data_IF_729854543233
#
_entry.id   IF_729854543233
#
_cell.length_a   1.000
_cell.length_b   1.000
_cell.length_c   1.000
_cell.angle_alpha   90.00
_cell.angle_beta   90.00
_cell.angle_gamma   90.00
#
_symmetry.space_group_name_H-M   'P 1'
#
loop_
_entity.id
_entity.type
_entity.pdbx_description
1 polymer ?
#
# COMPACT_ATOMS: atom_id res chain seq x y z
N UNK A 1 1.69 8.24 -17.88
CA UNK A 1 1.38 9.89 -17.43
C UNK A 1 0.19 10.04 -17.64
N UNK A 2 -0.40 10.31 -19.41
CA UNK A 2 -1.99 10.71 -19.73
C UNK A 2 -3.13 10.27 -18.76
N UNK A 3 -2.85 8.95 -18.36
CA UNK A 3 -3.89 8.45 -17.54
C UNK A 3 -4.32 8.93 -16.38
N UNK A 4 -2.83 9.13 -15.65
CA UNK A 4 -3.06 10.15 -14.30
C UNK A 4 -3.25 11.70 -14.36
N UNK A 5 -3.28 12.34 -15.73
CA UNK A 5 -3.59 13.39 -15.87
C UNK A 5 -5.35 13.21 -16.32
N UNK A 6 -5.26 12.44 -17.42
CA UNK A 6 -7.12 12.29 -17.19
C UNK A 6 -7.73 12.11 -15.92
N UNK A 7 -7.09 11.13 -14.87
CA UNK A 7 -7.96 11.27 -13.55
C UNK A 7 -7.80 12.58 -12.58
N UNK A 8 -6.70 13.27 -12.90
CA UNK A 8 -6.89 14.56 -12.44
C UNK A 8 -7.91 15.58 -12.64
N UNK A 9 -8.40 15.63 -14.20
CA UNK A 9 -9.22 15.66 -14.86
C UNK A 9 -10.75 15.73 -14.40
N UNK A 10 -11.21 14.26 -14.48
CA UNK A 10 -12.05 13.99 -13.89
C UNK A 10 -12.22 14.04 -12.21
N UNK A 11 -11.28 13.96 -11.26
CA UNK A 11 -11.46 13.66 -10.02
C UNK A 11 -11.87 15.47 -9.76
N UNK A 12 -10.77 16.06 -10.44
CA UNK A 12 -10.71 17.60 -9.88
C UNK A 12 -9.51 17.49 -9.47
N UNK A 13 -9.27 19.31 -8.64
CA UNK A 13 -7.83 19.31 -7.77
C UNK A 13 -7.64 18.66 -6.32
N UNK A 14 -8.53 18.68 -5.73
CA UNK A 14 -8.81 18.24 -4.42
C UNK A 14 -8.69 17.01 -4.01
N UNK A 15 -8.74 15.31 -5.20
CA UNK A 15 -8.61 14.37 -4.90
C UNK A 15 -7.29 13.81 -4.87
N UNK A 16 -6.54 13.65 -3.63
CA UNK A 16 -5.33 12.81 -3.49
C UNK A 16 -4.64 11.94 -4.59
N UNK A 17 -4.20 11.98 -5.73
CA UNK A 17 -3.91 11.09 -6.75
C UNK A 17 -2.60 10.31 -6.38
N UNK A 18 -2.21 8.78 -6.21
CA UNK A 18 -1.08 7.88 -5.79
C UNK A 18 -0.73 7.31 -6.91
N UNK A 19 0.18 6.88 -7.24
CA UNK A 19 1.03 5.69 -7.93
C UNK A 19 1.85 4.99 -7.35
N UNK A 20 1.80 3.67 -7.64
CA UNK A 20 2.62 2.65 -7.64
C UNK A 20 2.73 1.77 -8.29
N UNK A 21 4.38 2.27 -9.23
CA UNK A 21 5.03 0.99 -10.24
C UNK A 21 5.00 -0.45 -9.09
N UNK A 22 5.30 -0.58 -8.16
CA UNK A 22 5.70 -1.31 -7.42
C UNK A 22 7.47 -1.61 -7.83
N UNK A 23 8.50 -0.73 -7.71
CA UNK A 23 9.63 -1.06 -8.25
C UNK A 23 9.78 -1.20 -9.59
N UNK A 24 8.78 -0.89 -10.68
CA UNK A 24 9.08 -1.56 -11.67
C UNK A 24 9.73 -0.59 -12.66
N UNK A 25 10.23 0.83 -12.24
CA UNK A 25 10.63 1.91 -12.82
C UNK A 25 11.67 2.07 -12.66
N UNK A 26 12.81 1.99 -13.56
CA UNK A 26 14.56 2.68 -13.40
C UNK A 26 14.40 3.91 -12.76
N UNK A 27 15.62 4.16 -12.12
CA UNK A 27 15.56 5.92 -12.20
C UNK A 27 15.47 6.69 -12.47
N UNK A 28 15.74 6.98 -13.92
CA UNK A 28 15.57 7.30 -14.78
C UNK A 28 14.15 7.90 -14.94
N UNK A 29 13.31 6.65 -15.32
CA UNK A 29 12.02 6.48 -15.64
C UNK A 29 11.37 7.22 -14.36
N UNK A 30 11.54 7.06 -12.96
CA UNK A 30 10.75 7.68 -12.38
C UNK A 30 10.90 9.25 -12.17
N UNK A 31 12.10 9.37 -12.50
CA UNK A 31 12.33 10.82 -12.30
C UNK A 31 11.34 11.73 -13.18
N UNK A 32 11.62 10.95 -14.41
CA UNK A 32 10.60 11.37 -15.46
C UNK A 32 9.22 11.53 -15.62
N UNK A 33 8.75 10.48 -14.89
CA UNK A 33 7.37 10.46 -14.31
C UNK A 33 6.55 11.37 -13.48
N UNK A 34 7.63 11.72 -12.25
CA UNK A 34 8.35 12.15 -10.97
C UNK A 34 7.62 14.07 -11.33
N UNK A 35 8.66 14.03 -12.17
CA UNK A 35 8.48 15.99 -12.84
C UNK A 35 7.62 15.51 -13.59
N UNK A 36 7.00 14.99 -14.53
CA UNK A 36 5.99 15.23 -15.53
C UNK A 36 4.32 14.99 -14.49
N UNK A 37 4.62 14.96 -13.31
CA UNK A 37 3.05 14.40 -12.54
C UNK A 37 3.54 15.22 -11.20
N UNK A 38 4.00 16.62 -11.48
CA UNK A 38 4.46 16.91 -10.28
C UNK A 38 3.23 17.85 -9.93
N UNK A 39 2.30 18.49 -10.55
CA UNK A 39 0.84 19.21 -10.27
C UNK A 39 0.48 18.22 -10.03
N UNK A 40 -0.11 16.96 -10.53
CA UNK A 40 -1.09 15.84 -9.93
C UNK A 40 -0.88 15.73 -8.83
N UNK A 41 0.14 15.14 -8.43
CA UNK A 41 0.52 14.69 -7.14
C UNK A 41 0.82 15.49 -5.82
N UNK A 42 0.93 17.25 -6.26
CA UNK A 42 1.36 17.99 -5.09
C UNK A 42 0.24 18.24 -4.09
N UNK A 43 -1.01 17.82 -4.17
CA UNK A 43 -2.23 17.88 -3.10
C UNK A 43 -2.58 16.35 -2.18
N UNK A 44 -1.50 16.05 -1.49
CA UNK A 44 -1.82 15.02 -0.52
C UNK A 44 -1.14 13.54 -0.97
N UNK A 45 -0.79 13.64 -2.64
CA UNK A 45 -0.37 12.35 -3.40
C UNK A 45 1.14 12.24 -3.26
N UNK A 46 1.49 11.18 -3.73
CA UNK A 46 2.83 10.75 -3.23
C UNK A 46 2.93 9.84 -4.48
N UNK A 47 4.14 9.38 -4.68
CA UNK A 47 4.88 8.43 -5.49
C UNK A 47 5.47 7.43 -4.75
N UNK A 48 5.10 6.08 -4.38
CA UNK A 48 5.03 4.71 -3.73
C UNK A 48 5.95 3.52 -4.89
N UNK A 49 7.12 3.43 -3.93
CA UNK A 49 8.19 3.21 -4.37
C UNK A 49 8.24 2.40 -5.90
N UNK A 50 8.85 3.62 -6.29
CA UNK A 50 9.10 4.39 -8.21
C UNK A 50 9.92 3.14 -8.95
N UNK A 51 11.40 2.87 -7.90
CA UNK A 51 12.17 2.30 -7.90
C UNK A 51 12.43 1.21 -6.80
N UNK A 52 13.66 0.31 -6.85
CA UNK A 52 13.70 -1.18 -5.93
C UNK A 52 15.15 -0.43 -5.30
N UNK A 53 14.46 -0.56 -3.53
CA UNK A 53 15.84 -0.05 -2.83
C UNK A 53 16.23 1.41 -1.90
N UNK A 54 16.49 1.16 -0.89
CA UNK A 54 17.03 2.87 -0.52
C UNK A 54 17.74 3.62 -0.84
N UNK A 55 18.66 3.19 -2.03
CA UNK A 55 19.79 4.19 -2.43
C UNK A 55 18.78 4.62 -3.66
N UNK A 56 18.11 3.50 -4.68
CA UNK A 56 17.02 3.87 -5.69
C UNK A 56 16.01 4.81 -5.46
N UNK A 57 15.73 5.31 -4.16
CA UNK A 57 14.71 5.29 -3.58
C UNK A 57 15.40 6.97 -3.56
N UNK A 58 16.55 6.78 -2.49
CA UNK A 58 17.34 8.48 -2.80
C UNK A 58 17.59 9.06 -3.49
N UNK A 59 17.96 8.45 -4.78
CA UNK A 59 18.67 9.57 -5.76
C UNK A 59 17.56 9.81 -6.68
N UNK A 60 15.90 9.36 -6.70
CA UNK A 60 14.93 9.76 -7.11
C UNK A 60 14.89 10.99 -6.68
N UNK A 61 14.22 10.66 -5.26
CA UNK A 61 14.02 12.06 -4.14
C UNK A 61 14.83 13.21 -4.60
N UNK A 62 16.51 12.89 -4.53
CA UNK A 62 17.30 14.07 -4.43
C UNK A 62 17.49 14.40 -6.08
N UNK A 63 16.92 13.90 -6.70
CA UNK A 63 17.14 14.63 -8.25
C UNK A 63 15.40 14.98 -8.60
N UNK A 64 14.74 15.18 -7.88
CA UNK A 64 13.24 15.81 -8.31
C UNK A 64 13.33 16.62 -7.42
N UNK A 65 14.15 16.57 -6.27
CA UNK A 65 14.28 18.21 -5.28
C UNK A 65 15.38 18.96 -6.14
N UNK A 66 16.44 18.59 -6.62
CA UNK A 66 17.34 19.81 -7.63
C UNK A 66 16.72 20.55 -8.76
N UNK A 67 15.60 19.57 -8.97
CA UNK A 67 14.79 20.35 -10.41
C UNK A 67 13.21 21.31 -9.46
N UNK A 68 13.44 21.14 -8.28
CA UNK A 68 12.28 22.04 -7.40
C UNK A 68 10.59 21.34 -7.51
N UNK A 69 11.47 19.62 -6.91
CA UNK A 69 9.78 18.73 -7.49
C UNK A 69 9.90 18.46 -5.94
N UNK A 70 8.95 18.75 -5.12
CA UNK A 70 9.34 18.01 -3.64
C UNK A 70 7.48 16.98 -3.48
N UNK A 71 7.60 16.01 -4.40
CA UNK A 71 6.82 15.03 -4.35
C UNK A 71 7.56 14.02 -3.47
N UNK A 72 6.43 13.63 -2.05
CA UNK A 72 6.40 12.85 -1.15
C UNK A 72 6.87 11.53 -1.60
N UNK A 73 8.17 10.39 -1.42
CA UNK A 73 8.45 9.26 -1.62
C UNK A 73 7.42 8.24 -0.84
N UNK A 74 6.85 7.44 -1.23
CA UNK A 74 6.27 6.20 0.05
C UNK A 74 6.81 4.98 -0.43
N UNK A 75 7.16 3.92 0.48
CA UNK A 75 7.09 2.57 0.55
C UNK A 75 6.29 1.58 1.72
N UNK A 76 6.35 0.56 0.75
CA UNK A 76 5.97 -0.74 1.93
C UNK A 76 6.84 -1.93 1.16
N UNK A 77 7.66 -1.30 0.22
CA UNK A 77 8.51 -3.11 -0.04
C UNK A 77 10.39 -2.10 0.10
N UNK A 78 10.57 -1.19 0.22
CA UNK A 78 11.82 -0.92 0.66
C UNK A 78 12.22 -0.59 2.42
N UNK A 79 10.63 -0.44 2.95
CA UNK A 79 10.95 -0.40 4.43
C UNK A 79 9.76 -0.83 4.93
N UNK A 80 10.31 -2.23 5.47
CA UNK A 80 9.57 -3.08 5.82
C UNK A 80 9.64 -3.73 7.26
N UNK A 81 10.66 -3.17 7.84
CA UNK A 81 10.80 -3.06 9.71
C UNK A 81 11.55 -2.23 9.85
N UNK A 82 11.93 -2.08 11.44
CA UNK A 82 12.23 -0.99 12.45
C UNK A 82 13.79 -0.84 11.75
N UNK A 83 14.44 -1.71 11.86
CA UNK A 83 15.19 -1.77 11.08
C UNK A 83 16.18 -1.18 10.00
N UNK A 84 15.04 -0.71 9.27
CA UNK A 84 15.19 -0.53 7.65
C UNK A 84 14.93 1.40 8.14
N UNK A 85 14.21 2.04 9.33
CA UNK A 85 14.40 2.96 9.02
C UNK A 85 15.41 3.91 9.57
N UNK A 86 16.49 3.60 10.51
CA UNK A 86 17.61 4.62 10.57
C UNK A 86 18.32 5.28 9.00
N UNK A 87 18.34 3.82 8.19
CA UNK A 87 19.35 4.18 6.47
C UNK A 87 18.12 4.74 6.28
N UNK A 88 16.86 5.01 6.05
CA UNK A 88 15.93 5.40 5.37
C UNK A 88 15.57 7.07 5.56
N UNK A 89 15.87 6.89 7.11
CA UNK A 89 16.03 8.56 7.40
C UNK A 89 17.34 8.94 6.92
N UNK A 90 18.39 8.71 7.34
CA UNK A 90 19.99 9.17 6.78
C UNK A 90 19.83 9.60 5.40
N UNK A 91 18.77 8.77 4.72
CA UNK A 91 19.56 8.85 3.10
C UNK A 91 17.93 9.86 2.79
N UNK A 92 17.45 10.07 3.24
CA UNK A 92 16.12 11.22 2.73
C UNK A 92 15.25 10.19 1.85
N UNK A 93 15.63 8.92 2.07
CA UNK A 93 14.46 8.24 0.88
C UNK A 93 13.30 8.01 0.64
N UNK A 94 12.71 8.03 2.04
CA UNK A 94 11.35 7.86 1.80
C UNK A 94 10.51 8.78 2.76
N UNK A 95 9.52 9.71 2.80
CA UNK A 95 9.01 10.85 3.20
C UNK A 95 7.85 10.08 3.90
N UNK A 96 7.45 8.65 3.22
CA UNK A 96 5.96 8.29 4.03
C UNK A 96 6.38 6.62 4.29
N UNK A 97 5.92 5.64 5.08
CA UNK A 97 6.20 4.65 5.42
C UNK A 97 4.33 4.43 5.18
N UNK A 98 4.26 2.98 4.52
CA UNK A 98 2.88 2.59 4.36
C UNK A 98 3.01 1.19 5.16
N UNK A 99 2.80 1.39 6.01
CA UNK A 99 3.04 0.00 7.69
C UNK A 99 1.71 -0.88 6.67
N UNK A 100 1.56 -2.40 7.41
CA UNK A 100 0.82 -3.37 7.16
C UNK A 100 0.75 -4.27 8.38
N UNK A 101 -0.17 -3.99 9.17
CA UNK A 101 -0.47 -4.95 10.64
C UNK A 101 0.07 -6.56 10.46
N UNK A 102 -0.20 -7.16 9.36
CA UNK A 102 0.77 -8.26 8.51
C UNK A 102 2.30 -8.77 8.82
N UNK A 103 2.91 -7.71 8.55
CA UNK A 103 3.86 -7.43 8.27
C UNK A 103 4.82 -6.96 9.32
N UNK A 104 4.31 -5.68 10.17
CA UNK A 104 4.72 -5.13 11.00
C UNK A 104 5.26 -5.85 12.56
N UNK A 105 4.45 -6.89 12.76
CA UNK A 105 4.35 -7.71 14.08
C UNK A 105 2.91 -7.47 14.70
N UNK A 106 1.54 -6.94 14.09
CA UNK A 106 0.66 -6.64 14.58
C UNK A 106 0.17 -5.13 14.87
N UNK A 107 -0.54 -4.99 15.50
CA UNK A 107 -1.33 -3.48 15.60
C UNK A 107 -0.67 -2.94 16.62
N UNK A 108 -0.14 -3.23 17.50
CA UNK A 108 0.75 -2.59 18.59
C UNK A 108 1.89 -2.21 17.96
N UNK A 109 2.60 -3.10 17.33
CA UNK A 109 3.75 -2.49 16.41
C UNK A 109 3.75 -1.04 15.59
N UNK A 110 2.36 -1.21 14.66
CA UNK A 110 1.99 -0.11 13.95
C UNK A 110 1.78 1.10 14.47
N UNK A 111 1.32 0.61 15.68
CA UNK A 111 1.10 2.13 17.22
C UNK A 111 2.80 2.65 17.51
N UNK A 112 3.90 1.62 17.87
CA UNK A 112 5.39 2.05 17.78
C UNK A 112 5.69 2.83 16.66
N UNK A 113 5.28 1.93 15.35
CA UNK A 113 5.83 2.69 14.20
C UNK A 113 5.53 4.02 14.12
N UNK A 114 4.01 3.92 14.74
CA UNK A 114 3.69 5.67 14.15
C UNK A 114 4.28 7.04 15.47
N UNK A 115 4.70 6.31 16.34
CA UNK A 115 5.33 7.04 17.45
C UNK A 115 6.88 7.42 16.70
N UNK A 116 7.26 6.57 16.10
CA UNK A 116 8.96 6.69 15.60
C UNK A 116 8.85 7.63 14.32
N UNK A 117 7.53 7.24 13.40
CA UNK A 117 7.38 8.19 12.21
C UNK A 117 7.35 9.45 13.01
N UNK A 118 6.68 9.81 13.63
CA UNK A 118 5.93 11.12 14.04
C UNK A 118 7.53 11.51 14.50
N UNK A 119 8.26 11.14 15.38
CA UNK A 119 9.57 11.50 15.89
C UNK A 119 10.94 12.22 14.70
N UNK A 120 10.34 11.19 13.79
CA UNK A 120 11.37 11.51 12.87
C UNK A 120 10.96 12.00 11.09
N UNK A 121 9.51 12.74 11.80
CA UNK A 121 8.63 13.57 10.65
C UNK A 121 8.82 12.59 9.65
N UNK A 122 8.25 11.35 9.25
CA UNK A 122 7.91 10.62 8.35
C UNK A 122 6.03 10.18 8.33
N UNK A 123 5.56 10.64 7.42
CA UNK A 123 4.14 10.37 6.68
C UNK A 123 3.90 8.89 7.57
N UNK A 124 2.50 8.65 7.72
CA UNK A 124 2.01 7.28 7.90
C UNK A 124 1.02 7.02 7.08
N UNK A 125 0.90 5.88 6.90
CA UNK A 125 0.04 5.64 5.75
C UNK A 125 -0.37 4.41 6.60
N UNK A 126 -1.82 3.11 5.85
CA UNK A 126 -1.32 1.81 6.20
C UNK A 126 -1.68 1.23 4.52
N UNK A 127 -1.03 -0.01 4.29
CA UNK A 127 -1.04 -0.82 2.90
C UNK A 127 -1.60 -1.83 3.38
N UNK A 128 -2.37 -2.49 2.49
CA UNK A 128 -3.19 -3.62 2.44
C UNK A 128 -2.48 -4.56 1.11
N UNK A 129 -2.71 -5.86 1.79
CA UNK A 129 -2.35 -6.98 0.36
C UNK A 129 -4.27 -7.54 0.36
N UNK A 130 -4.05 -8.44 -0.24
CA UNK A 130 -5.38 -9.07 -0.59
C UNK A 130 -6.07 -9.47 1.09
N UNK A 131 -6.79 -9.11 1.47
CA UNK A 131 -7.59 -9.43 3.02
C UNK A 131 -8.94 -9.49 2.74
N UNK A 132 -9.49 -9.99 3.96
CA UNK A 132 -11.05 -10.36 4.06
C UNK A 132 -10.78 -9.48 5.11
N UNK A 133 -12.95 -9.48 5.77
CA UNK A 133 -13.15 -8.15 6.26
C UNK A 133 -12.65 -8.27 8.26
N UNK A 134 -11.84 -9.09 8.68
CA UNK A 134 -11.97 -9.07 9.67
C UNK A 134 -10.15 -8.62 9.50
N UNK A 135 -9.34 -8.42 8.86
CA UNK A 135 -8.18 -8.16 8.66
C UNK A 135 -8.48 -6.41 8.14
N UNK A 136 -9.49 -5.96 7.24
CA UNK A 136 -9.99 -5.25 7.19
C UNK A 136 -10.26 -3.50 8.28
N UNK A 137 -11.23 -5.06 9.02
CA UNK A 137 -11.35 -4.24 10.64
C UNK A 137 -10.33 -4.24 11.51
N UNK A 138 -9.65 -5.05 11.72
CA UNK A 138 -7.75 -4.86 12.11
C UNK A 138 -7.29 -3.80 11.97
N UNK A 139 -7.50 -3.38 10.77
CA UNK A 139 -6.77 -2.22 9.87
C UNK A 139 -7.26 -1.14 10.44
N UNK A 140 -9.07 -0.80 10.38
CA UNK A 140 -9.39 -0.32 10.70
C UNK A 140 -9.69 0.82 11.90
N UNK A 141 -9.29 -0.32 12.79
CA UNK A 141 -9.34 -0.13 14.51
C UNK A 141 -7.73 0.55 14.72
N UNK A 142 -6.90 -0.36 14.34
CA UNK A 142 -5.32 0.43 14.77
C UNK A 142 -5.62 1.75 14.08
N UNK A 143 -5.90 2.04 12.53
CA UNK A 143 -6.23 3.46 12.02
C UNK A 143 -6.41 4.43 13.40
N UNK A 144 -7.89 4.12 13.03
CA UNK A 144 -8.47 4.81 14.08
C UNK A 144 -7.99 5.13 15.68
N UNK A 145 -6.86 4.39 16.25
CA UNK A 145 -6.35 4.17 17.33
C UNK A 145 -4.78 4.96 17.21
N UNK A 146 -4.94 5.39 15.89
CA UNK A 146 -3.01 5.91 15.75
C UNK A 146 -3.44 7.57 15.20
N UNK A 147 -3.26 8.25 16.17
CA UNK A 147 -3.01 9.68 16.12
C UNK A 147 -2.24 10.26 15.00
N UNK A 148 -1.09 9.75 14.83
CA UNK A 148 -0.05 10.20 13.71
C UNK A 148 -0.69 9.50 12.22
N UNK A 149 -2.04 8.70 11.96
CA UNK A 149 -2.24 8.54 10.83
C UNK A 149 -2.42 9.40 9.48
N UNK A 150 -1.38 10.28 8.77
CA UNK A 150 -1.30 11.09 8.28
C UNK A 150 -1.71 10.98 6.73
N UNK A 151 -2.51 9.76 6.34
CA UNK A 151 -2.63 9.63 4.73
C UNK A 151 -3.69 8.38 4.94
N UNK A 152 -4.94 8.40 4.06
CA UNK A 152 -5.75 6.95 4.09
C UNK A 152 -5.29 5.88 3.55
N UNK A 153 -5.56 5.25 4.56
CA UNK A 153 -5.65 3.73 4.37
C UNK A 153 -5.82 3.48 3.01
N UNK A 154 -4.91 2.64 2.45
CA UNK A 154 -4.86 1.62 1.22
C UNK A 154 -5.71 0.39 1.54
N UNK A 155 -6.41 0.06 0.48
CA UNK A 155 -7.44 -1.74 0.69
C UNK A 155 -7.62 -2.10 -0.71
N UNK A 156 -7.75 -3.34 -0.36
CA UNK A 156 -8.00 -4.34 -1.65
C UNK A 156 -9.42 -5.32 -1.51
N UNK A 157 -9.77 -4.88 -0.01
CA UNK A 157 -11.22 -5.25 0.11
C UNK A 157 -12.58 -5.19 -0.89
N UNK A 158 -12.56 -4.10 -1.64
CA UNK A 158 -13.23 -4.18 -2.34
C UNK A 158 -13.34 -5.13 -3.76
N UNK A 159 -12.40 -5.76 -3.95
CA UNK A 159 -11.69 -6.74 -5.22
C UNK A 159 -12.12 -7.88 -4.25
N UNK A 160 -12.58 -8.13 -3.20
CA UNK A 160 -12.59 -9.94 -2.52
C UNK A 160 -13.91 -10.02 -3.24
N UNK A 161 -14.15 -11.36 -3.28
CA UNK A 161 -15.22 -12.18 -3.67
C UNK A 161 -16.00 -12.36 -2.05
N UNK A 162 -17.70 -11.86 -2.48
CA UNK A 162 -18.44 -11.95 -1.48
C UNK A 162 -18.40 -13.65 -1.09
N UNK A 163 -18.17 -14.18 -1.82
CA UNK A 163 -17.95 -15.98 -1.07
C UNK A 163 -16.89 -15.90 -0.56
N UNK A 164 -15.14 -15.57 -0.25
CA UNK A 164 -14.63 -15.65 0.44
C UNK A 164 -14.61 -14.89 1.76
N UNK A 165 -15.62 -14.08 2.04
CA UNK A 165 -15.89 -13.30 3.05
C UNK A 165 -16.04 -14.58 4.32
N UNK A 166 -15.40 -14.12 5.32
CA UNK A 166 -15.48 -15.10 6.78
C UNK A 166 -15.50 -14.02 7.70
N UNK A 167 -16.35 -12.92 7.46
CA UNK A 167 -17.29 -11.80 8.22
C UNK A 167 -18.44 -12.64 8.89
N UNK A 168 -19.16 -13.00 10.09
CA UNK A 168 -20.40 -12.73 10.09
C UNK A 168 -21.02 -12.22 9.75
N UNK A 169 -22.53 -12.24 9.08
CA UNK A 169 -23.15 -10.75 8.11
C UNK A 169 -22.49 -10.05 6.88
N UNK A 170 -21.78 -10.73 6.23
CA UNK A 170 -21.51 -10.56 4.89
C UNK A 170 -19.95 -9.53 4.96
N UNK A 171 -20.10 -8.82 4.11
CA UNK A 171 -19.35 -7.76 3.58
C UNK A 171 -19.17 -6.45 4.40
N UNK A 172 -18.16 -6.18 4.44
CA UNK A 172 -17.67 -4.86 5.35
C UNK A 172 -18.47 -4.00 4.30
N UNK A 173 -19.29 -2.68 4.58
CA UNK A 173 -19.61 -1.79 3.98
C UNK A 173 -18.43 -0.80 4.25
N UNK A 174 -18.20 -0.58 2.78
CA UNK A 174 -17.20 1.20 2.58
C UNK A 174 -18.08 1.91 1.62
N UNK A 175 -18.53 3.10 2.23
CA UNK A 175 -19.29 3.84 2.17
C UNK A 175 -18.53 5.42 2.12
N UNK A 176 -18.31 5.98 0.91
CA UNK A 176 -18.20 7.24 0.79
C UNK A 176 -16.24 7.39 0.88
N UNK A 177 -15.71 6.17 0.75
CA UNK A 177 -14.51 6.20 0.74
C UNK A 177 -14.17 6.16 2.38
N UNK A 178 -14.67 5.71 3.51
CA UNK A 178 -14.64 5.36 4.59
C UNK A 178 -15.45 4.16 5.16
N UNK A 179 -14.48 3.47 6.19
CA UNK A 179 -14.78 2.18 6.85
C UNK A 179 -15.92 2.77 8.38
N UNK A 180 -16.89 2.25 8.65
CA UNK A 180 -17.05 2.37 10.02
C UNK A 180 -16.57 1.71 11.14
N UNK A 181 -16.03 2.26 11.89
CA UNK A 181 -15.49 1.79 12.86
C UNK A 181 -16.58 0.92 14.06
N UNK A 182 -16.71 -0.27 14.56
CA UNK A 182 -17.45 -0.65 15.66
C UNK A 182 -17.61 -0.58 16.28
N UNK A 183 -18.33 -0.29 17.51
CA UNK A 183 -18.42 -0.16 18.62
C UNK A 183 -18.40 -1.26 19.37
N UNK A 184 -18.77 -2.13 19.16
CA UNK A 184 -18.68 -3.56 19.96
C UNK A 184 -17.57 -3.68 20.23
N UNK A 185 -16.97 -4.89 21.23
CA UNK A 185 -15.93 -4.99 21.66
C UNK A 185 -15.07 -6.23 20.15
N UNK A 186 -13.87 -6.18 20.59
CA UNK A 186 -12.75 -6.65 19.74
C UNK A 186 -12.68 -6.25 18.14
N UNK A 187 -12.88 -6.61 17.54
CA UNK A 187 -12.51 -5.85 16.40
C UNK A 187 -14.01 -5.68 15.81
N UNK A 188 -14.87 -5.84 16.36
CA UNK A 188 -16.72 -5.10 15.79
C UNK A 188 -16.93 -6.44 14.86
N UNK A 189 -16.44 -7.35 15.03
CA UNK A 189 -17.83 -8.80 13.80
C UNK A 189 -17.15 -10.30 14.59
N UNK A 190 -17.78 -10.71 14.14
CA UNK A 190 -17.86 -12.31 14.46
C UNK A 190 -17.50 -13.49 13.06
N UNK A 191 -17.09 -14.34 13.28
CA UNK A 191 -16.34 -15.49 12.43
C UNK A 191 -17.63 -16.10 11.76
N UNK A 192 -17.86 -16.39 10.15
CA UNK A 192 -18.19 -17.41 9.95
C UNK A 192 -17.65 -18.69 9.76
N UNK A 193 -17.91 -19.68 10.82
CA UNK A 193 -17.06 -20.80 10.81
C UNK A 193 -16.82 -21.75 9.68
N UNK A 194 -18.42 -21.52 8.99
CA UNK A 194 -18.65 -22.57 7.58
C UNK A 194 -17.73 -22.25 6.61
N UNK A 195 -17.74 -20.85 6.42
CA UNK A 195 -16.87 -20.02 5.82
C UNK A 195 -15.25 -20.27 6.04
N UNK A 196 -15.12 -20.29 7.01
CA UNK A 196 -13.71 -20.73 7.30
C UNK A 196 -13.29 -21.88 6.65
N UNK A 197 -13.99 -22.99 7.13
CA UNK A 197 -13.74 -24.41 6.50
C UNK A 197 -13.92 -24.84 5.12
N UNK A 198 -15.03 -23.83 4.36
CA UNK A 198 -15.07 -23.55 2.86
C UNK A 198 -13.92 -23.64 2.55
N UNK A 199 -13.09 -22.17 3.09
CA UNK A 199 -12.01 -21.99 2.71
C UNK A 199 -10.33 -22.43 2.44
N UNK A 200 -10.72 -23.17 4.08
CA UNK A 200 -9.71 -24.27 4.28
C UNK A 200 -9.59 -25.55 3.56
N UNK A 201 -10.77 -25.85 3.36
CA UNK A 201 -10.58 -27.12 1.88
C UNK A 201 -10.11 -26.58 0.66
N UNK A 202 -10.25 -25.63 -0.06
CA UNK A 202 -9.72 -24.72 -1.19
C UNK A 202 -8.64 -24.70 -0.65
N UNK A 203 -7.64 -24.36 0.37
CA UNK A 203 -6.43 -24.20 0.51
C UNK A 203 -5.79 -25.50 -0.11
N UNK A 204 -6.51 -26.13 0.88
CA UNK A 204 -5.52 -27.52 0.52
C UNK A 204 -5.50 -28.34 -0.30
N UNK A 205 -6.48 -27.82 -1.33
CA UNK A 205 -6.83 -28.35 -3.11
C UNK A 205 -5.80 -27.35 -3.78
N UNK A 206 -5.36 -26.16 -3.87
CA UNK A 206 -4.63 -25.56 -4.40
C UNK A 206 -2.84 -26.41 -4.51
N UNK A 207 -2.31 -26.58 -5.56
CA UNK A 207 -1.32 -27.68 -5.30
C UNK A 207 0.44 -26.83 -4.99
N UNK A 208 -0.05 -25.88 -5.07
CA UNK A 208 1.17 -24.73 -4.78
C UNK A 208 1.04 -23.64 -3.45
N UNK A 209 2.04 -22.70 -3.17
CA UNK A 209 1.77 -22.44 -1.62
C UNK A 209 2.52 -20.87 -2.02
N UNK A 210 3.00 -20.92 -2.92
CA UNK A 210 3.84 -19.18 -3.37
C UNK A 210 3.32 -18.90 -4.59
N UNK A 211 2.56 -17.60 -4.74
CA UNK A 211 2.45 -16.65 -6.00
C UNK A 211 3.83 -17.10 -6.61
N UNK A 212 3.38 -17.26 -8.30
CA UNK A 212 4.33 -17.34 -8.93
C UNK A 212 3.92 -16.09 -10.63
N UNK A 213 3.67 -15.13 -10.12
CA UNK A 213 3.44 -14.13 -10.86
C UNK A 213 4.14 -14.61 -12.41
N UNK A 214 5.05 -14.76 -13.31
CA UNK A 214 5.62 -15.24 -14.00
C UNK A 214 4.67 -16.26 -14.45
N UNK A 215 4.48 -17.27 -14.31
CA UNK A 215 3.89 -18.63 -14.83
C UNK A 215 2.56 -18.14 -14.86
N UNK A 216 2.01 -17.11 -13.74
CA UNK A 216 0.33 -16.76 -13.89
C UNK A 216 0.66 -15.85 -15.59
N UNK A 217 1.10 -15.01 -15.71
CA UNK A 217 1.36 -13.74 -17.22
C UNK A 217 1.89 -14.29 -18.20
N UNK A 218 2.83 -15.65 -18.37
CA UNK A 218 2.72 -16.44 -19.73
C UNK A 218 2.14 -16.72 -20.06
N UNK A 219 1.11 -17.95 -19.26
CA UNK A 219 -0.30 -18.34 -18.97
C UNK A 219 -1.71 -17.57 -19.99
N UNK A 220 -1.83 -16.02 -18.80
CA UNK A 220 -2.54 -15.40 -19.39
C UNK A 220 -2.59 -14.38 -20.48
N UNK A 221 -1.25 -13.98 -20.41
CA UNK A 221 -1.06 -12.21 -21.20
C UNK A 221 0.60 -12.39 -22.02
N UNK A 222 1.07 -12.89 -22.03
CA UNK A 222 2.40 -13.25 -23.18
C UNK A 222 3.35 -14.92 -22.50
N UNK A 223 3.15 -15.94 -23.27
CA UNK A 223 4.29 -16.63 -23.46
C UNK A 223 5.46 -16.80 -23.29
N UNK A 224 5.98 -15.52 -23.21
CA UNK A 224 7.46 -15.24 -23.42
C UNK A 224 7.50 -13.98 -22.41
N UNK A 225 6.81 -13.77 -21.16
CA UNK A 225 7.03 -12.78 -19.92
C UNK A 225 7.67 -13.47 -19.14
N UNK A 226 8.60 -12.11 -18.82
CA UNK A 226 9.73 -12.40 -17.55
C UNK A 226 9.26 -11.62 -16.27
N UNK A 227 9.55 -12.15 -15.31
CA UNK A 227 9.94 -11.19 -14.51
C UNK A 227 11.02 -9.84 -14.30
N UNK A 228 11.32 -9.50 -14.91
CA UNK A 228 12.18 -8.13 -14.90
C UNK A 228 12.23 -7.02 -13.82
N UNK A 229 13.12 -6.24 -13.39
CA UNK A 229 13.02 -5.20 -12.63
C UNK A 229 14.39 -4.25 -12.64
N UNK A 230 14.35 -3.28 -12.85
CA UNK A 230 13.25 -2.36 -13.19
C UNK A 230 12.81 -2.75 -14.39
N UNK A 231 11.80 -2.83 -15.31
CA UNK A 231 10.73 -2.95 -16.66
C UNK A 231 10.96 -2.00 -17.29
N UNK A 232 11.04 -0.85 -16.93
CA UNK A 232 10.92 0.38 -17.58
C UNK A 232 12.19 1.28 -16.85
#
# INVERSE_FOLDING_TARGET
>A
IETIKQLRLELGPDVPLRIDPNCAWSIDTSVKVGLALANELSNGGYLEDPTAGLDGMAEVRKRLLAEGVDIPLASNVSVTSFGDLPEAVKQDAVQIVLCDHHYWGGMRQVQHLAKTCQTFGIGLSMHSNSHLGISLLAMSQVAAATQHLSYACDTHYPWQSEQDEIADGGRITISNGEVLIPESGGLGATLDYDQIARGKELYRSIPYRKRDDEAEMQKYVDPDWKRILPRW
#
